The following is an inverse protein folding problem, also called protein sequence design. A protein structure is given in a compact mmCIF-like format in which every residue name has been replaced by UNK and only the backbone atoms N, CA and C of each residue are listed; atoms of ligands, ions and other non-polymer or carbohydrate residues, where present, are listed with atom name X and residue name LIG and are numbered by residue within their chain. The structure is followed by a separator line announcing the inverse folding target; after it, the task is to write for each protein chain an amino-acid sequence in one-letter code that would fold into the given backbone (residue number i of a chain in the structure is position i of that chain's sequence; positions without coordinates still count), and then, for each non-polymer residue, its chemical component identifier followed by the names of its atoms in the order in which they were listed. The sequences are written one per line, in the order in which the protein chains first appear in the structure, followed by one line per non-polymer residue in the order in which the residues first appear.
data_IF_695625653075
#
_entry.id   IF_695625653075
#
_cell.length_a   1.000
_cell.length_b   1.000
_cell.length_c   1.000
_cell.angle_alpha   90.00
_cell.angle_beta   90.00
_cell.angle_gamma   90.00
#
_symmetry.space_group_name_H-M   'P 1'
#
loop_
_entity.id
_entity.type
_entity.pdbx_description
1 polymer ?
#
# COMPACT_ATOMS: atom_id res chain seq x y z
N UNK A 1 20.22 26.49 11.72
CA UNK A 1 20.42 25.16 10.76
C UNK A 1 18.95 25.33 10.54
N UNK A 2 19.11 25.11 9.46
CA UNK A 2 18.04 24.70 8.86
C UNK A 2 17.72 23.62 8.27
N UNK A 3 16.82 23.32 9.30
CA UNK A 3 15.88 21.72 9.41
C UNK A 3 15.07 21.45 8.08
N UNK A 4 15.81 20.94 6.76
CA UNK A 4 14.93 20.82 5.90
C UNK A 4 14.03 19.76 5.78
N UNK A 5 12.89 19.76 6.82
CA UNK A 5 11.61 18.99 6.98
C UNK A 5 11.17 18.90 5.55
N UNK A 6 11.42 17.08 5.20
CA UNK A 6 11.15 16.87 4.05
C UNK A 6 9.77 17.06 3.20
N UNK A 7 9.09 17.55 3.11
CA UNK A 7 7.95 18.31 2.46
C UNK A 7 7.21 16.49 2.40
N UNK A 8 6.36 16.31 2.76
CA UNK A 8 5.37 15.08 2.68
C UNK A 8 5.27 14.72 1.66
N UNK A 9 5.32 15.19 0.33
CA UNK A 9 5.37 14.90 -1.12
C UNK A 9 6.66 14.47 -1.68
N UNK A 10 7.48 15.04 -1.10
CA UNK A 10 8.80 14.56 -1.36
C UNK A 10 9.38 13.42 -0.88
N UNK A 11 8.51 13.10 0.51
CA UNK A 11 8.80 11.93 0.96
C UNK A 11 8.10 10.78 0.51
N UNK A 12 6.46 11.05 0.04
CA UNK A 12 5.86 10.01 -0.61
C UNK A 12 6.34 10.25 -2.40
N UNK A 13 6.74 10.80 -2.97
CA UNK A 13 7.57 10.57 -4.23
C UNK A 13 9.01 9.95 -4.34
N UNK A 14 9.64 9.92 -2.98
CA UNK A 14 10.64 9.17 -2.93
C UNK A 14 10.36 7.56 -2.58
N UNK A 15 9.38 7.16 -1.48
CA UNK A 15 9.53 6.17 -0.49
C UNK A 15 8.14 5.43 -0.64
N UNK A 16 7.23 6.20 -0.53
CA UNK A 16 5.56 6.00 -0.84
C UNK A 16 5.54 5.05 -2.17
N UNK A 17 5.54 5.00 -2.86
CA UNK A 17 5.16 3.84 -3.70
C UNK A 17 6.18 2.22 -3.34
N UNK A 18 7.53 2.20 -3.13
CA UNK A 18 8.24 1.39 -3.05
C UNK A 18 7.83 0.97 -1.34
N UNK A 19 7.72 1.52 -0.30
CA UNK A 19 6.57 1.46 0.78
C UNK A 19 5.81 0.34 0.49
N UNK A 20 4.89 0.80 -0.12
CA UNK A 20 3.57 0.62 0.02
C UNK A 20 3.22 -0.71 -0.91
N UNK A 21 4.55 -1.10 -1.85
CA UNK A 21 4.88 -2.23 -2.64
C UNK A 21 5.20 -3.57 -1.85
N UNK A 22 6.33 -2.63 -0.97
CA UNK A 22 6.94 -3.68 -0.11
C UNK A 22 5.84 -4.39 1.22
N UNK A 23 5.11 -3.19 1.72
CA UNK A 23 3.74 -3.99 2.51
C UNK A 23 3.02 -4.82 2.27
N UNK A 24 2.78 -4.88 1.11
CA UNK A 24 1.45 -5.33 0.47
C UNK A 24 2.20 -6.81 0.01
N UNK A 25 3.78 -7.28 -0.21
CA UNK A 25 4.04 -8.22 -1.03
C UNK A 25 4.46 -8.94 1.22
N UNK A 26 4.67 -8.39 2.01
CA UNK A 26 5.24 -8.54 3.22
C UNK A 26 3.66 -9.09 3.42
N UNK A 27 2.49 -8.28 3.38
CA UNK A 27 1.19 -8.96 3.78
C UNK A 27 0.84 -10.43 3.12
N UNK A 28 0.98 -10.17 1.60
CA UNK A 28 0.98 -11.53 1.12
C UNK A 28 1.66 -12.85 1.81
N UNK A 29 2.73 -12.35 1.88
CA UNK A 29 3.36 -13.74 2.26
C UNK A 29 2.94 -13.98 3.90
N UNK A 30 2.52 -13.24 4.45
CA UNK A 30 1.99 -13.76 5.87
C UNK A 30 0.49 -14.32 5.84
N UNK A 31 -0.23 -13.68 4.56
CA UNK A 31 -1.72 -14.30 4.31
C UNK A 31 -1.35 -15.91 4.27
N UNK A 32 -0.19 -15.71 2.92
CA UNK A 32 -0.53 -17.10 2.35
C UNK A 32 0.54 -18.22 3.33
N UNK A 33 1.07 -17.78 4.24
CA UNK A 33 1.84 -18.64 5.67
C UNK A 33 0.51 -19.25 6.39
N UNK A 34 -0.31 -18.00 6.70
CA UNK A 34 -2.05 -18.70 7.43
C UNK A 34 -2.62 -19.17 6.34
N UNK A 35 -2.58 -19.21 5.24
CA UNK A 35 -3.56 -19.90 4.27
C UNK A 35 -3.44 -21.61 4.57
N UNK A 36 -1.52 -21.46 3.86
CA UNK A 36 -0.90 -22.85 4.07
C UNK A 36 -1.08 -23.75 5.08
N UNK A 37 -1.00 -22.96 6.63
CA UNK A 37 -1.39 -23.81 7.85
C UNK A 37 -3.00 -24.22 7.88
N UNK A 38 -3.83 -23.79 7.46
CA UNK A 38 -5.15 -24.02 7.04
C UNK A 38 -5.07 -25.51 5.93
N UNK A 39 -4.39 -25.44 5.22
CA UNK A 39 -4.79 -26.31 3.72
C UNK A 39 -5.53 -25.70 2.85
N UNK A 40 -5.33 -24.37 2.77
CA UNK A 40 -5.76 -23.28 1.46
C UNK A 40 -5.25 -23.27 0.50
N UNK A 41 -5.77 -23.00 -0.63
CA UNK A 41 -4.42 -22.19 -1.96
C UNK A 41 -4.00 -21.10 -1.33
N UNK A 42 -2.77 -20.50 -1.83
CA UNK A 42 -2.64 -20.08 -1.69
C UNK A 42 -2.90 -18.69 -2.67
N UNK A 43 -3.01 -17.64 -2.42
CA UNK A 43 -3.55 -16.21 -3.35
C UNK A 43 -2.13 -15.68 -3.92
N UNK A 44 -2.38 -15.03 -4.85
CA UNK A 44 -1.67 -14.04 -5.97
C UNK A 44 -1.01 -12.52 -5.46
N UNK A 45 -0.20 -12.06 -6.21
CA UNK A 45 -0.02 -10.70 -6.31
C UNK A 45 -1.14 -10.03 -6.66
N UNK A 46 -1.80 -10.80 -7.79
CA UNK A 46 -2.63 -10.21 -8.66
C UNK A 46 -4.14 -9.84 -7.81
N UNK A 47 -4.47 -10.78 -7.25
CA UNK A 47 -5.50 -11.15 -6.17
C UNK A 47 -5.52 -9.55 -5.48
N UNK A 48 -4.55 -9.53 -4.74
CA UNK A 48 -3.99 -8.78 -3.53
C UNK A 48 -4.51 -7.01 -4.61
N UNK A 49 -3.83 -6.90 -5.39
CA UNK A 49 -4.00 -5.80 -6.45
C UNK A 49 -5.43 -5.67 -6.72
N UNK A 50 -6.33 -6.40 -7.34
CA UNK A 50 -7.63 -6.24 -7.61
C UNK A 50 -8.11 -6.27 -6.41
N UNK A 51 -8.28 -6.68 -5.37
CA UNK A 51 -8.57 -6.44 -3.92
C UNK A 51 -8.43 -4.74 -3.63
N UNK A 52 -7.02 -4.42 -3.76
CA UNK A 52 -6.82 -2.65 -3.03
C UNK A 52 -7.47 -2.17 -4.41
N UNK A 53 -7.49 -1.98 -5.35
CA UNK A 53 -8.38 -1.44 -6.67
C UNK A 53 -10.01 -1.06 -6.15
N UNK A 54 -10.54 -2.14 -5.46
CA UNK A 54 -11.79 -2.44 -5.30
C UNK A 54 -12.05 -1.52 -4.30
N UNK A 55 -11.26 -1.69 -3.33
CA UNK A 55 -11.17 -0.60 -1.81
C UNK A 55 -10.62 0.68 -2.22
N UNK A 56 -9.67 1.04 -3.07
CA UNK A 56 -9.34 2.66 -3.46
C UNK A 56 -10.54 2.91 -4.09
N UNK A 57 -11.31 2.43 -4.48
CA UNK A 57 -12.43 3.30 -5.59
C UNK A 57 -13.80 3.26 -4.34
N UNK A 58 -13.65 2.99 -2.82
CA UNK A 58 -14.67 2.90 -2.01
C UNK A 58 -14.06 4.08 -1.08
N UNK A 59 -12.73 3.97 -1.28
CA UNK A 59 -12.21 5.16 -0.28
C UNK A 59 -12.21 6.81 -0.52
N UNK A 60 -13.02 7.83 0.23
CA UNK A 60 -12.90 9.20 0.03
C UNK A 60 -11.50 9.54 -0.37
N UNK A 61 -10.95 10.31 -0.95
CA UNK A 61 -9.71 10.98 -0.97
C UNK A 61 -9.62 12.41 0.25
N UNK A 62 -8.59 11.82 1.04
CA UNK A 62 -8.41 12.66 1.75
C UNK A 62 -8.38 14.18 1.66
N UNK A 63 -8.96 15.23 2.82
CA UNK A 63 -8.86 16.74 2.46
C UNK A 63 -7.61 16.95 1.40
N UNK A 64 -6.45 16.77 1.93
CA UNK A 64 -5.26 17.02 1.21
C UNK A 64 -4.78 17.00 0.18
N UNK A 65 -5.79 15.51 -0.18
CA UNK A 65 -5.22 14.95 -1.59
C UNK A 65 -6.25 15.83 -2.59
N UNK A 66 -6.99 16.40 -2.11
CA UNK A 66 -8.03 17.31 -2.98
C UNK A 66 -7.65 18.91 -2.98
N UNK A 67 -6.72 19.00 -2.26
CA UNK A 67 -5.83 20.38 -2.46
C UNK A 67 -4.98 20.30 -3.88
N UNK A 68 -5.79 21.27 -4.41
CA UNK A 68 -4.87 21.28 -5.81
C UNK A 68 -3.60 21.75 -6.23
N UNK A 69 -3.02 21.74 -6.73
CA UNK A 69 -1.20 22.29 -6.21
C UNK A 69 -1.60 23.69 -6.90
#
# INVERSE_FOLDING_TARGET
MVVLVANRNDTYQKFGPILLEAVCLCLLDQVNALRKEQGMPKITEQDILDNLNNHLNELQPYDWMQEEP
#
